data_IF_661599540643
#
_entry.id   IF_661599540643
#
_cell.length_a   1.000
_cell.length_b   1.000
_cell.length_c   1.000
_cell.angle_alpha   90.00
_cell.angle_beta   90.00
_cell.angle_gamma   90.00
#
_symmetry.space_group_name_H-M   'P 1'
#
loop_
_entity.id
_entity.type
_entity.pdbx_description
1 polymer ?
#
# COMPACT_ATOMS: atom_id res chain seq x y z
N UNK A 1 30.53 31.50 -70.13
CA UNK A 1 29.27 30.77 -69.41
C UNK A 1 28.02 30.73 -70.61
N UNK A 2 27.59 29.48 -71.25
CA UNK A 2 26.83 29.54 -72.01
C UNK A 2 24.94 29.67 -71.31
N UNK A 3 24.40 30.43 -71.79
CA UNK A 3 23.18 31.24 -70.92
C UNK A 3 22.28 30.17 -70.59
N UNK A 4 22.49 28.95 -71.84
CA UNK A 4 21.63 27.77 -71.53
C UNK A 4 21.84 26.72 -70.66
N UNK A 5 23.11 26.39 -70.08
CA UNK A 5 23.50 25.77 -69.34
C UNK A 5 23.21 26.22 -67.72
N UNK A 6 23.49 27.69 -67.67
CA UNK A 6 23.20 28.61 -66.30
C UNK A 6 21.95 28.24 -66.39
N UNK A 7 20.68 28.52 -67.29
CA UNK A 7 19.59 28.39 -66.57
C UNK A 7 19.22 27.11 -66.64
N UNK A 8 19.49 25.75 -67.25
CA UNK A 8 19.01 24.70 -66.67
C UNK A 8 19.60 24.31 -65.40
N UNK A 9 20.90 24.52 -65.12
CA UNK A 9 21.74 24.27 -63.94
C UNK A 9 20.52 24.71 -62.17
N UNK A 10 20.09 26.18 -63.03
CA UNK A 10 19.27 27.04 -61.82
C UNK A 10 17.50 26.33 -61.82
N UNK A 11 17.14 25.62 -62.85
CA UNK A 11 16.04 24.64 -62.68
C UNK A 11 16.96 23.48 -62.01
N UNK A 12 17.49 22.72 -62.83
CA UNK A 12 18.09 21.79 -61.44
C UNK A 12 18.20 21.77 -60.09
N UNK A 13 18.43 23.34 -59.39
CA UNK A 13 18.77 23.42 -58.08
C UNK A 13 17.40 23.30 -57.71
N UNK A 14 16.52 24.17 -58.32
CA UNK A 14 15.02 24.38 -58.53
C UNK A 14 14.37 23.14 -58.26
N UNK A 15 14.73 21.85 -59.09
CA UNK A 15 14.20 20.74 -58.93
C UNK A 15 12.72 20.46 -60.03
N UNK A 16 12.94 21.81 -60.58
CA UNK A 16 11.88 21.93 -62.04
C UNK A 16 12.33 21.30 -63.27
N UNK A 17 13.78 20.57 -63.72
CA UNK A 17 13.88 19.83 -64.64
C UNK A 17 13.33 18.94 -65.37
N UNK A 18 13.25 18.36 -66.51
CA UNK A 18 12.88 17.07 -67.23
C UNK A 18 13.71 16.27 -67.41
N UNK A 19 13.72 14.84 -67.39
CA UNK A 19 14.63 14.05 -67.77
C UNK A 19 15.64 14.43 -69.09
N UNK A 20 15.00 14.49 -69.77
CA UNK A 20 15.39 14.61 -70.95
C UNK A 20 16.08 16.11 -70.83
N UNK A 21 16.12 17.17 -70.27
CA UNK A 21 16.91 18.26 -70.13
C UNK A 21 18.12 18.13 -69.11
N UNK A 22 17.96 17.31 -68.09
CA UNK A 22 19.23 16.62 -67.06
C UNK A 22 19.93 15.46 -68.14
N UNK A 23 19.86 14.92 -69.00
CA UNK A 23 20.34 14.48 -69.95
C UNK A 23 21.09 15.28 -70.59
N UNK A 24 20.43 16.40 -71.27
CA UNK A 24 21.12 17.69 -72.22
C UNK A 24 22.06 18.45 -71.23
N UNK A 25 22.25 18.55 -70.06
CA UNK A 25 22.80 19.06 -68.68
C UNK A 25 23.83 18.58 -68.41
N UNK A 26 23.69 17.03 -68.45
CA UNK A 26 25.32 16.18 -68.15
C UNK A 26 26.08 16.78 -69.48
N UNK A 27 25.12 16.43 -71.03
CA UNK A 27 26.25 16.46 -71.91
C UNK A 27 27.22 17.72 -72.28
N UNK A 28 26.49 18.72 -71.96
CA UNK A 28 26.95 20.12 -71.93
C UNK A 28 27.88 20.62 -70.90
N UNK A 29 27.48 20.03 -69.13
CA UNK A 29 28.63 19.98 -68.50
C UNK A 29 29.91 18.98 -68.78
N UNK A 30 29.73 18.27 -69.51
CA UNK A 30 30.87 16.96 -69.88
C UNK A 30 31.69 17.69 -71.01
N UNK A 31 31.23 18.49 -71.95
CA UNK A 31 31.82 19.42 -73.07
C UNK A 31 32.26 21.07 -72.78
N UNK A 32 32.26 21.69 -71.74
CA UNK A 32 32.33 22.80 -71.22
C UNK A 32 33.81 23.05 -70.28
N UNK A 33 34.47 23.99 -70.94
CA UNK A 33 35.93 24.25 -70.41
C UNK A 33 35.70 25.44 -69.51
N UNK A 34 34.53 25.65 -68.54
CA UNK A 34 34.48 26.42 -67.99
C UNK A 34 34.27 26.75 -66.69
N UNK A 35 35.77 27.07 -66.11
CA UNK A 35 36.58 27.03 -65.08
C UNK A 35 35.50 27.48 -63.77
N UNK A 36 34.21 28.40 -64.11
CA UNK A 36 32.84 28.43 -63.31
C UNK A 36 32.06 27.36 -63.04
N UNK A 37 32.13 26.77 -63.79
CA UNK A 37 31.56 25.42 -63.66
C UNK A 37 32.00 23.66 -63.73
N UNK A 38 33.52 24.16 -62.71
CA UNK A 38 34.08 23.38 -62.47
C UNK A 38 33.61 21.99 -61.39
N UNK A 39 33.00 23.06 -59.90
CA UNK A 39 32.25 22.27 -59.10
C UNK A 39 31.34 21.73 -59.50
N UNK A 40 30.16 22.09 -60.61
CA UNK A 40 29.41 21.16 -60.75
C UNK A 40 29.58 19.96 -62.19
N UNK A 41 30.78 19.95 -62.86
CA UNK A 41 31.00 19.01 -63.33
C UNK A 41 31.75 17.83 -62.57
N UNK A 42 32.41 18.42 -61.07
CA UNK A 42 32.98 17.70 -60.56
C UNK A 42 31.78 16.69 -60.03
N UNK A 43 30.63 17.34 -59.62
CA UNK A 43 29.46 16.75 -58.68
C UNK A 43 28.97 15.99 -59.57
N UNK A 44 28.63 16.11 -60.90
CA UNK A 44 27.66 15.03 -61.71
C UNK A 44 28.66 13.83 -62.11
N UNK A 45 30.41 14.35 -62.17
CA UNK A 45 31.01 12.87 -62.70
C UNK A 45 30.97 12.03 -61.35
N UNK A 46 31.08 12.71 -60.50
CA UNK A 46 30.85 11.58 -58.68
C UNK A 46 29.75 10.94 -58.84
N UNK A 47 28.41 11.76 -59.07
CA UNK A 47 27.16 10.65 -59.39
C UNK A 47 27.42 9.52 -60.45
N UNK A 48 27.74 10.00 -61.58
CA UNK A 48 27.76 9.00 -62.35
C UNK A 48 28.96 7.88 -62.33
N UNK A 49 29.97 8.31 -61.43
CA UNK A 49 30.73 6.84 -60.97
C UNK A 49 29.42 6.63 -59.48
N UNK A 50 29.23 6.96 -58.61
CA UNK A 50 28.28 5.96 -57.37
C UNK A 50 27.25 5.56 -58.60
N UNK A 51 26.58 5.90 -59.36
CA UNK A 51 25.54 5.61 -59.97
C UNK A 51 25.03 3.93 -60.05
N UNK A 52 26.37 3.22 -60.10
CA UNK A 52 26.72 1.51 -59.58
C UNK A 52 27.12 1.27 -58.55
N UNK A 53 26.91 2.02 -57.51
CA UNK A 53 27.41 1.52 -56.04
C UNK A 53 26.65 0.80 -55.74
N UNK A 54 26.84 -0.64 -55.39
CA UNK A 54 25.77 -1.20 -54.76
C UNK A 54 26.35 -1.36 -53.47
N UNK A 55 24.85 -1.92 -52.43
CA UNK A 55 24.79 -1.98 -50.90
C UNK A 55 25.76 -3.21 -50.88
N UNK A 56 26.12 -3.07 -49.77
CA UNK A 56 26.64 -4.42 -49.08
C UNK A 56 25.64 -5.24 -48.24
N UNK A 57 25.98 -6.45 -48.67
CA UNK A 57 25.25 -7.81 -48.00
C UNK A 57 24.68 -7.48 -46.48
N UNK A 58 25.52 -6.81 -45.97
CA UNK A 58 25.17 -6.12 -44.42
C UNK A 58 24.46 -4.94 -43.99
N UNK A 59 24.11 -3.92 -45.28
CA UNK A 59 23.78 -2.75 -45.07
C UNK A 59 22.27 -2.66 -44.37
N UNK A 60 21.57 -4.00 -44.73
CA UNK A 60 19.59 -3.98 -43.99
C UNK A 60 20.01 -4.14 -43.02
N UNK A 61 21.17 -5.42 -42.76
CA UNK A 61 21.08 -5.72 -41.20
C UNK A 61 21.71 -4.89 -39.99
N UNK A 62 22.68 -4.02 -40.71
CA UNK A 62 22.97 -2.53 -39.89
C UNK A 62 22.11 -1.61 -39.77
N UNK A 63 21.63 -1.85 -40.91
CA UNK A 63 20.12 -0.33 -40.80
C UNK A 63 19.32 -0.63 -39.67
N UNK A 64 18.82 -1.89 -39.62
CA UNK A 64 17.93 -2.31 -38.90
C UNK A 64 17.90 -2.58 -37.63
N UNK A 65 19.29 -2.85 -36.92
CA UNK A 65 20.00 -2.64 -35.93
C UNK A 65 19.91 -1.30 -35.26
N UNK A 66 20.08 -0.28 -36.35
CA UNK A 66 20.27 1.23 -35.63
C UNK A 66 18.53 1.72 -35.49
N UNK A 67 17.95 1.20 -36.21
CA UNK A 67 16.42 1.75 -35.99
C UNK A 67 15.96 1.15 -34.39
N UNK A 68 16.11 -0.30 -34.92
CA UNK A 68 15.66 -0.72 -33.32
C UNK A 68 16.55 -0.66 -32.09
N UNK A 69 17.39 -0.17 -31.87
CA UNK A 69 18.08 1.08 -31.15
C UNK A 69 17.89 2.51 -30.74
N UNK A 70 16.97 3.00 -32.07
CA UNK A 70 16.48 3.80 -31.34
C UNK A 70 15.00 3.68 -30.84
N UNK A 71 14.30 3.02 -31.65
CA UNK A 71 13.27 2.54 -30.74
C UNK A 71 12.91 2.09 -29.63
N UNK A 72 13.88 1.27 -28.99
CA UNK A 72 14.28 0.97 -27.67
C UNK A 72 14.07 2.13 -26.46
N UNK A 73 14.17 3.35 -27.37
CA UNK A 73 14.11 4.83 -26.38
C UNK A 73 12.38 5.11 -26.32
N UNK A 74 11.72 4.81 -27.01
CA UNK A 74 10.82 5.40 -27.63
C UNK A 74 9.58 4.60 -27.14
N UNK A 75 9.68 3.40 -26.33
CA UNK A 75 8.35 2.65 -25.49
C UNK A 75 8.18 3.58 -24.94
N UNK A 76 6.48 4.27 -25.44
CA UNK A 76 5.79 4.80 -24.41
C UNK A 76 5.27 3.92 -23.55
N UNK A 77 5.92 3.97 -21.69
CA UNK A 77 4.90 3.31 -20.99
C UNK A 77 3.81 2.96 -21.29
N UNK A 78 3.34 1.53 -21.26
CA UNK A 78 1.90 1.35 -21.93
C UNK A 78 1.48 0.71 -20.10
N UNK A 79 0.95 1.66 -19.62
CA UNK A 79 -0.12 2.06 -17.93
C UNK A 79 -0.82 1.44 -18.42
N UNK A 80 -1.23 0.11 -17.73
CA UNK A 80 -2.19 -1.60 -17.85
C UNK A 80 -2.98 -0.82 -17.11
N UNK A 81 -4.47 -0.17 -17.19
CA UNK A 81 -5.20 0.35 -16.26
C UNK A 81 -5.59 -1.39 -15.13
N UNK A 82 -5.63 -2.42 -15.58
CA UNK A 82 -6.10 -3.15 -14.73
C UNK A 82 -4.75 -3.17 -13.80
N UNK A 83 -3.54 -3.13 -13.98
CA UNK A 83 -2.47 -3.51 -12.70
C UNK A 83 -2.55 -2.29 -11.70
N UNK A 84 -2.69 -0.61 -12.63
CA UNK A 84 -3.22 -0.02 -11.78
C UNK A 84 -3.94 0.24 -10.69
N UNK A 85 -5.06 -0.31 -10.70
CA UNK A 85 -6.32 -0.68 -10.42
C UNK A 85 -6.09 -1.97 -9.05
N UNK A 86 -5.51 -2.51 -9.80
CA UNK A 86 -4.97 -3.87 -8.43
C UNK A 86 -4.17 -3.54 -7.41
N UNK A 87 -3.02 -2.43 -7.51
CA UNK A 87 -2.21 -2.13 -6.72
C UNK A 87 -2.94 -0.98 -5.90
N UNK A 88 -3.80 -0.01 -6.52
CA UNK A 88 -5.15 0.65 -5.02
C UNK A 88 -6.23 0.27 -4.62
N UNK A 89 -6.37 -1.10 -4.98
CA UNK A 89 -7.55 -1.69 -4.49
C UNK A 89 -7.74 -1.94 -3.51
N UNK A 90 -6.49 -2.17 -2.57
CA UNK A 90 -6.26 -2.73 -0.82
C UNK A 90 -6.58 -1.18 -0.68
N UNK A 91 -5.69 -0.52 -0.77
CA UNK A 91 -6.01 1.41 -0.34
C UNK A 91 -7.62 1.53 -0.32
N UNK A 92 -8.04 1.74 -1.47
CA UNK A 92 -9.30 2.18 -1.75
C UNK A 92 -10.18 1.34 -0.74
N UNK A 93 -10.01 -0.12 -0.56
CA UNK A 93 -10.78 -0.90 0.48
C UNK A 93 -10.94 -0.34 2.12
N UNK A 94 -9.25 -0.06 2.18
CA UNK A 94 -9.18 0.04 3.56
C UNK A 94 -9.92 1.49 4.03
N UNK A 95 -9.57 2.53 2.96
CA UNK A 95 -10.21 3.94 2.62
C UNK A 95 -11.76 3.93 2.97
N UNK A 96 -12.28 2.74 2.00
CA UNK A 96 -14.25 3.28 2.34
C UNK A 96 -14.59 1.71 3.55
N UNK A 97 -13.70 1.39 3.96
CA UNK A 97 -13.78 0.61 6.00
C UNK A 97 -13.39 1.15 6.67
N UNK A 98 -12.82 2.69 6.80
CA UNK A 98 -12.42 3.46 7.29
C UNK A 98 -13.77 4.50 7.63
N UNK A 99 -14.47 4.57 5.93
CA UNK A 99 -15.94 6.04 6.04
C UNK A 99 -17.26 5.16 6.66
N UNK A 100 -17.12 3.77 6.29
CA UNK A 100 -17.64 2.91 6.92
C UNK A 100 -18.20 2.70 8.47
N UNK A 101 -17.04 2.71 8.81
CA UNK A 101 -16.98 2.40 10.38
C UNK A 101 -17.28 3.76 10.89
N UNK A 102 -16.63 4.95 10.67
CA UNK A 102 -16.79 6.35 10.66
C UNK A 102 -18.39 7.21 10.76
N UNK A 103 -19.25 6.53 9.71
CA UNK A 103 -20.27 6.81 9.47
C UNK A 103 -21.32 6.03 10.57
N UNK A 104 -21.07 4.53 10.77
CA UNK A 104 -21.81 3.70 11.68
C UNK A 104 -21.30 4.74 13.29
N UNK A 105 -20.61 4.60 13.60
CA UNK A 105 -20.01 5.31 14.94
C UNK A 105 -20.76 6.65 15.35
N UNK A 106 -20.80 7.65 13.59
CA UNK A 106 -21.55 9.03 13.84
C UNK A 106 -22.42 8.67 13.95
N UNK A 107 -23.66 7.95 13.52
CA UNK A 107 -24.82 7.43 13.61
C UNK A 107 -25.57 6.95 14.98
N UNK A 108 -24.19 5.97 15.93
CA UNK A 108 -24.33 5.59 16.85
C UNK A 108 -24.84 6.89 17.92
N UNK A 109 -23.71 7.65 17.87
CA UNK A 109 -23.89 8.68 18.75
C UNK A 109 -25.49 9.39 18.68
N UNK A 110 -26.02 9.79 17.78
CA UNK A 110 -27.16 10.22 17.70
C UNK A 110 -28.31 9.17 18.33
N UNK A 111 -27.89 7.99 18.49
CA UNK A 111 -29.13 7.09 19.33
C UNK A 111 -29.21 7.60 20.79
N UNK A 112 -27.97 7.82 21.56
CA UNK A 112 -27.82 8.14 22.62
C UNK A 112 -28.06 9.43 23.10
N UNK A 113 -29.64 9.91 22.59
CA UNK A 113 -29.99 10.44 23.74
C UNK A 113 -30.77 9.87 25.42
N UNK A 114 -30.10 10.51 26.39
CA UNK A 114 -30.16 9.78 27.58
C UNK A 114 -31.41 10.27 27.64
N UNK A 115 -32.58 9.70 27.94
CA UNK A 115 -34.21 9.91 27.66
C UNK A 115 -34.18 10.27 29.99
N UNK A 116 -34.19 11.81 30.43
CA UNK A 116 -34.22 11.62 31.56
C UNK A 116 -35.46 10.82 32.03
N UNK A 117 -34.68 10.23 32.68
CA UNK A 117 -35.74 9.08 34.23
C UNK A 117 -36.73 9.56 34.30
N UNK A 118 -36.25 11.04 34.70
CA UNK A 118 -37.02 12.09 35.84
C UNK A 118 -37.11 13.11 35.41
N UNK A 119 -38.32 13.57 35.65
CA UNK A 119 -38.37 15.21 34.97
C UNK A 119 -37.79 16.28 36.32
N UNK A 120 -38.13 15.70 37.55
CA UNK A 120 -37.45 16.74 38.33
C UNK A 120 -35.98 15.98 38.86
N UNK A 121 -35.39 17.50 39.10
CA UNK A 121 -33.60 16.48 39.42
C UNK A 121 -33.42 16.29 41.07
N UNK A 122 -34.42 16.93 41.76
CA UNK A 122 -34.79 16.79 43.39
C UNK A 122 -34.90 15.65 43.92
N UNK A 123 -36.21 14.95 42.97
CA UNK A 123 -36.67 13.40 43.50
C UNK A 123 -35.94 12.77 42.65
N UNK A 124 -35.05 12.90 41.54
CA UNK A 124 -33.97 12.10 41.13
C UNK A 124 -32.72 11.60 42.32
N UNK A 125 -32.61 12.81 42.62
CA UNK A 125 -31.06 12.86 44.28
C UNK A 125 -31.64 12.35 45.20
N UNK A 126 -32.95 12.19 45.24
CA UNK A 126 -33.69 11.55 46.40
C UNK A 126 -33.81 9.85 46.18
N UNK A 127 -34.00 9.80 45.24
CA UNK A 127 -34.52 8.20 45.11
C UNK A 127 -32.72 7.47 44.70
N UNK A 128 -31.69 8.49 44.41
CA UNK A 128 -30.39 7.95 44.36
C UNK A 128 -29.71 7.94 45.46
N UNK A 129 -29.92 8.59 46.68
CA UNK A 129 -29.39 8.88 47.80
C UNK A 129 -30.03 7.75 48.73
N UNK A 130 -31.59 7.20 47.89
CA UNK A 130 -32.24 6.10 48.93
C UNK A 130 -31.57 4.74 48.45
N UNK A 131 -31.11 4.43 47.15
CA UNK A 131 -30.86 2.95 46.79
C UNK A 131 -29.35 2.97 47.14
N UNK A 132 -28.54 4.25 47.29
CA UNK A 132 -26.72 4.26 47.80
C UNK A 132 -26.94 3.59 49.24
N UNK A 133 -28.03 4.26 50.13
CA UNK A 133 -28.57 3.91 51.57
C UNK A 133 -28.48 2.15 51.64
N UNK A 134 -29.83 2.37 50.84
CA UNK A 134 -29.83 0.41 50.79
C UNK A 134 -28.91 -0.41 50.58
N UNK A 135 -27.72 -0.22 49.54
CA UNK A 135 -26.79 -0.41 49.12
C UNK A 135 -25.73 -0.76 50.57
N UNK A 136 -25.83 0.55 50.88
CA UNK A 136 -24.79 0.80 52.33
C UNK A 136 -25.31 -0.37 53.45
N UNK A 137 -26.45 -0.25 53.86
CA UNK A 137 -27.03 -1.13 54.48
C UNK A 137 -27.00 -2.91 54.37
N UNK A 138 -27.19 -3.23 53.23
CA UNK A 138 -26.83 -4.25 52.75
C UNK A 138 -25.47 -5.08 53.08
N UNK A 139 -24.35 -4.22 52.52
CA UNK A 139 -23.01 -4.19 53.05
C UNK A 139 -22.94 -3.99 54.35
N UNK A 140 -23.00 -3.32 55.10
CA UNK A 140 -22.36 -2.90 56.32
C UNK A 140 -23.58 -4.70 57.43
N UNK A 141 -24.29 -5.22 56.75
CA UNK A 141 -24.96 -6.17 57.30
C UNK A 141 -24.30 -7.87 56.88
N UNK A 142 -23.68 -7.63 55.56
CA UNK A 142 -22.60 -8.30 55.10
C UNK A 142 -21.77 -8.31 56.03
N UNK A 143 -21.15 -7.57 56.32
CA UNK A 143 -19.57 -7.14 57.07
C UNK A 143 -19.97 -7.75 58.60
N UNK A 144 -21.21 -7.29 59.04
CA UNK A 144 -21.49 -8.04 60.49
C UNK A 144 -21.37 -9.33 60.17
N UNK A 145 -22.35 -9.87 59.37
CA UNK A 145 -22.60 -11.77 59.50
C UNK A 145 -20.78 -12.15 58.81
N UNK A 146 -19.84 -11.54 58.27
CA UNK A 146 -18.75 -12.65 58.39
C UNK A 146 -17.96 -12.07 59.60
N UNK A 147 -18.17 -11.32 60.33
CA UNK A 147 -17.66 -11.19 61.64
C UNK A 147 -18.00 -12.45 62.42
N UNK A 148 -19.26 -12.61 63.03
CA UNK A 148 -20.34 -13.25 63.38
C UNK A 148 -19.45 -14.68 62.81
N UNK A 149 -19.75 -15.05 61.83
CA UNK A 149 -19.09 -16.34 61.01
C UNK A 149 -17.98 -16.39 61.41
N UNK A 150 -16.89 -15.39 61.30
CA UNK A 150 -15.19 -15.60 61.91
C UNK A 150 -15.40 -16.00 63.09
N UNK A 151 -15.79 -14.77 63.69
CA UNK A 151 -15.82 -15.55 65.30
C UNK A 151 -16.63 -17.29 65.49
N UNK A 152 -17.30 -17.62 65.06
CA UNK A 152 -17.60 -19.07 65.41
C UNK A 152 -16.99 -19.65 65.02
N UNK A 153 -16.07 -19.58 63.68
CA UNK A 153 -14.81 -20.44 63.14
C UNK A 153 -13.99 -20.44 63.93
N UNK A 154 -13.45 -19.09 65.12
CA UNK A 154 -12.48 -19.53 65.77
C UNK A 154 -13.13 -20.16 66.91
N UNK A 155 -13.98 -19.99 67.15
CA UNK A 155 -14.59 -21.23 68.48
C UNK A 155 -14.69 -22.72 68.15
N UNK A 156 -15.05 -22.89 66.42
CA UNK A 156 -15.08 -24.35 65.86
C UNK A 156 -13.46 -24.91 66.35
N UNK A 157 -12.63 -23.55 65.93
CA UNK A 157 -11.07 -24.67 65.95
C UNK A 157 -10.53 -24.66 67.48
N UNK A 158 -10.96 -23.99 68.85
CA UNK A 158 -10.80 -24.08 69.80
C UNK A 158 -11.61 -25.40 70.21
N UNK A 159 -12.60 -25.59 70.03
CA UNK A 159 -13.14 -27.17 70.33
C UNK A 159 -12.51 -28.26 69.48
N UNK A 160 -11.89 -27.95 68.29
CA UNK A 160 -11.22 -29.15 68.02
C UNK A 160 -9.89 -29.25 68.50
N UNK A 161 -9.27 -28.35 69.45
CA UNK A 161 -7.72 -28.59 70.41
C UNK A 161 -8.26 -29.28 71.40
N UNK A 162 -9.42 -28.82 72.08
CA UNK A 162 -10.17 -29.34 73.01
C UNK A 162 -10.84 -31.10 72.85
N UNK A 163 -10.78 -31.22 71.73
CA UNK A 163 -11.13 -32.42 71.36
C UNK A 163 -9.91 -33.38 71.12
N UNK A 164 -9.08 -32.99 70.74
CA UNK A 164 -7.71 -33.77 70.00
C UNK A 164 -6.89 -33.88 71.56
N UNK A 165 -7.17 -32.67 72.84
CA UNK A 165 -6.76 -33.06 74.11
C UNK A 165 -7.52 -34.24 74.69
N UNK A 166 -8.78 -34.49 74.66
CA UNK A 166 -9.69 -35.41 75.04
C UNK A 166 -9.13 -36.75 74.38
N UNK A 167 -8.79 -36.53 73.36
CA UNK A 167 -8.23 -38.08 72.53
C UNK A 167 -7.16 -38.70 73.52
N UNK A 168 -6.25 -37.56 72.86
CA UNK A 168 -4.89 -37.88 73.81
C UNK A 168 -4.93 -38.28 75.39
N UNK A 169 -5.92 -37.58 76.14
CA UNK A 169 -6.07 -37.91 77.87
C UNK A 169 -5.86 -39.87 77.93
N UNK A 170 -7.38 -40.07 76.47
CA UNK A 170 -7.84 -41.69 76.89
C UNK A 170 -6.64 -42.17 76.31
N UNK A 171 -6.15 -42.09 75.08
CA UNK A 171 -4.86 -42.55 75.02
C UNK A 171 -3.75 -43.10 75.99
N UNK A 172 -3.45 -41.72 76.77
CA UNK A 172 -2.54 -42.00 78.06
C UNK A 172 -3.24 -42.50 79.21
N UNK A 173 -4.97 -42.68 79.13
CA UNK A 173 -5.28 -43.70 80.45
C UNK A 173 -5.28 -44.74 80.06
N UNK A 174 -5.04 -45.65 78.42
CA UNK A 174 -4.74 -46.61 78.17
C UNK A 174 -3.39 -47.12 78.62
N UNK A 175 -2.37 -46.26 78.55
CA UNK A 175 -1.05 -46.40 78.34
C UNK A 175 -0.58 -46.23 80.17
N UNK A 176 -1.50 -46.18 81.00
CA UNK A 176 -1.73 -46.06 82.12
C UNK A 176 -2.11 -47.30 82.86
N UNK A 177 -3.42 -47.93 81.56
CA UNK A 177 -3.88 -49.22 82.02
C UNK A 177 -2.77 -50.63 81.84
N UNK A 178 -1.89 -49.97 80.95
CA UNK A 178 -1.07 -51.29 80.23
C UNK A 178 0.03 -51.26 81.12
N UNK A 179 0.57 -50.31 82.13
CA UNK A 179 1.18 -50.24 82.71
C UNK A 179 1.01 -50.57 84.11
N UNK A 180 -0.03 -50.77 84.56
CA UNK A 180 -0.10 -51.48 85.91
C UNK A 180 -0.33 -52.88 85.61
N UNK A 181 -0.69 -53.47 84.59
CA UNK A 181 -0.23 -54.87 84.57
C UNK A 181 0.90 -55.46 84.35
N UNK A 182 2.23 -54.88 85.03
CA UNK A 182 3.29 -55.69 84.71
C UNK A 182 4.35 -54.98 85.86
N UNK A 183 3.89 -55.15 86.73
CA UNK A 183 4.01 -55.66 88.14
C UNK A 183 3.44 -56.64 89.00
#
# INVERSE_FOLDING_TARGET
MDSKTSELLKKYWEAETSLQEEQELKQLLASSEDAQLEEERALFAHFDEKKNAELNESFDAELFAQIDQLEEQKEAKVISLKDYFRQYASIAAAVVVLFISGAIYFQQQQQYQVEDTFEDPELAYAELKKQLLMVSRYMNKGQNTLNELTNLSKGVDELQDFAKLGEASEGLNMLSEMNIENN
#
